data_IF_439550030576
#
_entry.id   IF_439550030576
#
_cell.length_a   1.000
_cell.length_b   1.000
_cell.length_c   1.000
_cell.angle_alpha   90.00
_cell.angle_beta   90.00
_cell.angle_gamma   90.00
#
_symmetry.space_group_name_H-M   'P 1'
#
loop_
_entity.id
_entity.type
_entity.pdbx_description
1 polymer ?
#
# COMPACT_ATOMS: atom_id res chain seq x y z
N UNK A 1 -35.70 -10.61 10.43
CA UNK A 1 -35.28 -9.20 10.29
C UNK A 1 -35.40 -8.37 11.02
N UNK A 2 -35.01 -7.10 11.42
CA UNK A 2 -35.52 -6.69 12.74
C UNK A 2 -36.02 -5.15 12.28
N UNK A 3 -36.04 -4.64 10.93
CA UNK A 3 -37.12 -3.43 10.79
C UNK A 3 -35.64 -2.17 10.71
N UNK A 4 -34.67 -2.25 11.03
CA UNK A 4 -33.53 -1.25 11.34
C UNK A 4 -33.24 -0.74 9.98
N UNK A 5 -33.88 -1.18 8.81
CA UNK A 5 -33.28 -0.22 7.48
C UNK A 5 -33.10 1.11 7.20
N UNK A 6 -31.59 1.77 7.88
CA UNK A 6 -31.11 2.58 7.71
C UNK A 6 -31.26 3.47 5.95
N UNK A 7 -32.53 4.31 5.39
CA UNK A 7 -32.40 5.00 4.02
C UNK A 7 -30.64 5.82 4.36
N UNK A 8 -30.30 5.57 3.57
CA UNK A 8 -29.05 6.57 3.80
C UNK A 8 -29.03 7.23 2.18
N UNK A 9 -29.70 8.65 2.15
CA UNK A 9 -30.46 9.36 0.84
C UNK A 9 -28.91 9.06 0.34
N UNK A 10 -29.02 9.02 -1.28
CA UNK A 10 -27.91 9.25 -2.06
C UNK A 10 -27.98 9.90 -3.45
N UNK A 11 -27.49 11.10 -2.74
CA UNK A 11 -27.55 12.59 -4.12
C UNK A 11 -27.43 12.71 -5.49
N UNK A 12 -26.47 11.46 -5.14
CA UNK A 12 -25.28 10.93 -6.51
C UNK A 12 -26.37 10.44 -7.59
N UNK A 13 -27.80 10.09 -7.06
CA UNK A 13 -28.61 9.12 -8.16
C UNK A 13 -27.69 7.60 -8.58
N UNK A 14 -26.30 7.47 -8.04
CA UNK A 14 -25.67 6.06 -8.52
C UNK A 14 -25.64 5.10 -7.63
N UNK A 15 -26.46 4.04 -7.95
CA UNK A 15 -26.62 2.65 -6.88
C UNK A 15 -25.19 2.21 -6.42
N UNK A 16 -25.60 1.92 -5.40
CA UNK A 16 -24.45 1.73 -4.46
C UNK A 16 -23.60 0.61 -4.60
N UNK A 17 -22.14 0.58 -4.18
CA UNK A 17 -21.17 -0.05 -4.86
C UNK A 17 -21.49 -1.52 -4.10
N UNK A 18 -22.17 -2.21 -4.60
CA UNK A 18 -22.50 -4.09 -4.10
C UNK A 18 -21.62 -4.76 -4.83
N UNK A 19 -20.79 -5.20 -4.29
CA UNK A 19 -19.94 -6.40 -4.60
C UNK A 19 -20.37 -7.25 -5.00
N UNK A 20 -19.87 -7.67 -6.68
CA UNK A 20 -20.66 -8.70 -7.75
C UNK A 20 -21.64 -8.21 -8.39
N UNK A 21 -22.55 -7.13 -8.56
CA UNK A 21 -23.50 -6.48 -8.73
C UNK A 21 -23.14 -5.11 -9.76
N UNK A 22 -22.79 -4.01 -9.02
CA UNK A 22 -22.12 -3.36 -10.22
C UNK A 22 -20.90 -3.06 -10.11
N UNK A 23 -19.60 -3.77 -9.54
CA UNK A 23 -18.71 -3.69 -10.12
C UNK A 23 -18.54 -5.15 -10.51
N UNK A 24 -17.00 -5.34 -11.42
CA UNK A 24 -16.30 -6.84 -11.02
C UNK A 24 -15.04 -6.60 -10.73
N UNK A 25 -14.70 -5.52 -10.06
CA UNK A 25 -13.30 -5.73 -9.64
C UNK A 25 -13.59 -5.07 -8.06
N UNK A 26 -12.64 -4.73 -6.87
CA UNK A 26 -13.06 -4.28 -5.72
C UNK A 26 -11.68 -4.40 -4.89
N UNK A 27 -11.01 -3.40 -4.23
CA UNK A 27 -9.83 -2.79 -3.52
C UNK A 27 -10.56 -2.82 -1.91
N UNK A 28 -9.35 -2.75 -1.32
CA UNK A 28 -9.50 -2.52 0.27
C UNK A 28 -10.26 -4.07 1.57
N UNK A 29 -10.07 -5.21 0.69
CA UNK A 29 -10.29 -6.54 1.08
C UNK A 29 -8.52 -6.45 2.05
N UNK A 30 -8.41 -7.40 3.13
CA UNK A 30 -7.35 -8.05 3.88
C UNK A 30 -5.98 -7.59 3.19
N UNK A 31 -5.05 -6.88 3.91
CA UNK A 31 -3.94 -6.50 3.14
C UNK A 31 -2.73 -7.99 3.43
N UNK A 32 -3.17 -9.01 3.46
CA UNK A 32 -2.88 -10.10 3.43
C UNK A 32 -2.70 -10.94 1.87
N UNK A 33 -4.03 -11.11 1.70
CA UNK A 33 -4.34 -11.36 0.27
C UNK A 33 -3.36 -10.70 -0.80
N UNK A 34 -3.09 -12.00 -2.18
CA UNK A 34 -2.06 -11.65 -2.76
C UNK A 34 -2.80 -10.50 -4.13
N UNK A 35 -3.78 -10.21 -3.73
CA UNK A 35 -4.46 -9.23 -4.74
C UNK A 35 -4.52 -8.05 -4.19
N UNK A 36 -4.45 -7.90 -3.23
CA UNK A 36 -4.00 -6.38 -2.43
C UNK A 36 -2.54 -6.05 -2.50
N UNK A 37 -1.86 -6.95 -3.11
CA UNK A 37 -0.02 -6.28 -2.79
C UNK A 37 0.00 -5.67 -4.03
N UNK A 38 0.67 -4.40 -3.34
CA UNK A 38 2.05 -3.43 -5.25
C UNK A 38 2.76 -4.08 -5.44
N UNK A 39 3.28 -3.86 -6.51
CA UNK A 39 4.34 -4.06 -6.97
C UNK A 39 5.66 -3.15 -6.68
N UNK A 40 6.74 -3.39 -6.25
CA UNK A 40 7.58 -2.04 -6.09
C UNK A 40 9.18 -2.49 -6.50
N UNK A 41 9.54 -1.63 -7.61
CA UNK A 41 10.69 -1.38 -8.62
C UNK A 41 11.31 -0.55 -8.33
N UNK A 42 12.62 -0.64 -7.59
CA UNK A 42 13.54 0.68 -7.47
C UNK A 42 14.92 0.23 -8.28
N UNK A 43 15.38 1.36 -8.73
CA UNK A 43 16.48 1.56 -9.85
C UNK A 43 17.34 2.85 -9.71
N UNK A 44 18.58 2.60 -9.38
CA UNK A 44 19.63 3.95 -9.41
C UNK A 44 20.78 3.48 -9.13
N UNK A 45 21.44 5.03 -8.94
CA UNK A 45 22.70 4.89 -7.70
C UNK A 45 22.42 4.49 -6.70
N UNK A 46 22.97 3.42 -5.85
CA UNK A 46 22.91 2.95 -4.44
C UNK A 46 21.86 2.00 -4.54
N UNK A 47 21.12 1.66 -5.60
CA UNK A 47 20.47 0.15 -5.39
C UNK A 47 20.79 -0.95 -5.97
N UNK A 48 20.93 -2.13 -5.33
CA UNK A 48 21.61 -3.26 -5.89
C UNK A 48 20.36 -3.84 -6.56
N UNK A 49 21.02 -4.72 -7.09
CA UNK A 49 20.36 -5.67 -8.06
C UNK A 49 20.06 -6.82 -7.44
N UNK A 50 18.89 -6.29 -6.48
CA UNK A 50 18.14 -7.77 -5.75
C UNK A 50 17.23 -8.11 -6.11
N UNK A 51 16.70 -9.32 -6.41
CA UNK A 51 14.81 -9.55 -6.44
C UNK A 51 14.70 -10.12 -4.72
N UNK A 52 14.05 -9.32 -4.24
CA UNK A 52 13.36 -9.69 -2.44
C UNK A 52 12.93 -11.18 -2.76
N UNK A 53 12.80 -12.13 -2.05
CA UNK A 53 11.66 -13.60 -1.58
C UNK A 53 10.78 -12.94 -0.85
N UNK A 54 10.82 -12.29 -0.09
CA UNK A 54 9.71 -11.64 1.23
C UNK A 54 9.14 -10.19 0.38
N UNK A 55 7.87 -9.76 0.52
CA UNK A 55 7.24 -8.94 0.40
C UNK A 55 8.11 -7.89 1.16
N UNK A 56 7.68 -6.46 1.18
CA UNK A 56 7.92 -5.40 2.35
C UNK A 56 6.37 -4.92 2.69
N UNK A 57 6.40 -4.43 3.67
CA UNK A 57 5.77 -3.39 3.86
C UNK A 57 5.41 -1.82 3.37
N UNK A 58 4.35 -1.57 2.86
CA UNK A 58 4.50 -0.18 2.37
C UNK A 58 5.05 0.85 3.01
N UNK A 59 4.73 1.15 4.62
CA UNK A 59 5.29 2.21 5.08
C UNK A 59 6.83 2.06 5.45
N UNK A 60 7.62 0.96 5.24
CA UNK A 60 8.95 0.72 5.35
C UNK A 60 9.52 1.51 3.94
N UNK A 61 8.71 2.59 2.73
CA UNK A 61 9.41 2.85 1.78
C UNK A 61 9.86 4.19 2.12
N UNK A 62 9.04 4.83 2.65
CA UNK A 62 9.45 6.39 3.35
C UNK A 62 10.87 6.51 3.97
N UNK A 63 11.32 5.39 5.31
CA UNK A 63 12.30 6.10 5.62
C UNK A 63 13.16 5.24 4.91
N UNK A 64 13.44 4.05 4.12
CA UNK A 64 14.25 3.64 2.81
C UNK A 64 14.76 4.58 1.99
N UNK A 65 13.48 5.34 1.50
CA UNK A 65 14.23 6.42 0.84
C UNK A 65 14.94 7.62 1.25
N UNK A 66 14.26 7.73 2.42
CA UNK A 66 14.79 8.88 3.13
C UNK A 66 16.25 8.71 3.42
N UNK A 67 16.92 7.16 3.68
CA UNK A 67 18.06 7.03 4.37
C UNK A 67 19.21 6.78 2.92
N UNK A 68 18.47 6.62 1.94
CA UNK A 68 19.34 6.27 0.82
C UNK A 68 19.28 7.77 0.23
N UNK A 69 18.67 8.85 0.17
CA UNK A 69 18.83 10.04 -0.13
C UNK A 69 19.66 11.07 0.94
N UNK A 70 19.97 10.38 2.06
CA UNK A 70 20.48 11.18 3.21
C UNK A 70 19.96 12.36 3.96
N UNK A 71 18.77 12.09 3.59
CA UNK A 71 17.48 12.67 4.26
C UNK A 71 17.36 12.39 5.27
N UNK A 72 16.86 13.25 6.44
CA UNK A 72 15.83 13.26 7.24
C UNK A 72 14.50 12.31 7.49
N UNK A 73 14.82 10.94 8.01
CA UNK A 73 13.53 10.52 8.45
C UNK A 73 12.52 10.70 8.76
N UNK A 74 11.14 10.77 8.13
CA UNK A 74 9.69 11.13 8.47
C UNK A 74 9.50 11.21 9.87
N UNK A 75 9.62 12.14 10.64
CA UNK A 75 8.95 11.78 12.30
C UNK A 75 7.84 11.26 12.17
N UNK A 76 6.90 11.03 11.24
CA UNK A 76 5.95 9.50 12.22
C UNK A 76 5.98 8.80 10.78
N UNK A 77 6.85 8.34 10.58
CA UNK A 77 6.92 6.94 9.79
C UNK A 77 7.24 5.85 10.86
N UNK A 78 6.05 5.37 10.41
CA UNK A 78 5.94 3.71 11.22
C UNK A 78 6.54 2.91 11.04
N UNK A 79 7.32 2.55 9.34
CA UNK A 79 8.04 1.31 8.87
C UNK A 79 9.39 1.48 9.39
N UNK A 80 10.09 0.51 8.82
CA UNK A 80 11.35 0.25 9.40
C UNK A 80 13.08 0.71 7.83
N UNK A 81 13.93 1.05 7.80
CA UNK A 81 14.82 1.28 7.25
C UNK A 81 15.32 -0.41 6.35
N UNK A 82 14.93 -0.31 5.11
CA UNK A 82 15.04 -1.80 4.26
C UNK A 82 16.66 -1.78 3.98
N UNK A 83 17.64 -1.49 5.09
CA UNK A 83 18.96 -1.62 4.59
C UNK A 83 19.29 -2.47 3.68
N UNK A 84 19.29 -3.47 3.18
CA UNK A 84 19.34 -4.67 2.32
C UNK A 84 18.81 -4.01 0.58
N UNK A 85 17.77 -3.15 0.81
CA UNK A 85 17.75 -2.37 -0.52
C UNK A 85 18.53 -1.46 -0.73
N UNK A 86 19.47 -1.06 0.02
CA UNK A 86 20.19 0.01 -0.44
C UNK A 86 21.78 0.19 -0.38
N UNK A 87 22.82 0.13 -0.80
CA UNK A 87 23.97 0.37 -0.80
C UNK A 87 24.48 1.75 -0.34
N UNK A 88 25.44 1.84 0.74
CA UNK A 88 26.04 3.03 1.29
C UNK A 88 26.98 2.72 1.24
N UNK A 89 28.78 3.56 0.42
CA UNK A 89 29.79 3.70 0.40
C UNK A 89 30.27 4.32 1.76
#
# INVERSE_FOLDING_TARGET
RDGTQRFIPNPEDFEPAELHRNFTGVHLSLPSLNEMHAAVVLAGNGIPNLKRKNPINIVDLAPTLAYLLGTPTPKDAEGNILKEMVKKD
#
